data_IF_782792125979
#
_entry.id   IF_782792125979
#
_cell.length_a   1.000
_cell.length_b   1.000
_cell.length_c   1.000
_cell.angle_alpha   90.00
_cell.angle_beta   90.00
_cell.angle_gamma   90.00
#
_symmetry.space_group_name_H-M   'P 1'
#
loop_
_entity.id
_entity.type
_entity.pdbx_description
1 polymer ?
#
# COMPACT_ATOMS: atom_id res chain seq x y z
N UNK A 1 1.57 6.01 -18.61
CA UNK A 1 1.02 4.96 -16.82
C UNK A 1 1.44 5.84 -15.50
N UNK A 2 0.92 5.89 -14.66
CA UNK A 2 0.96 6.41 -13.31
C UNK A 2 1.50 5.30 -12.28
N UNK A 3 3.12 5.66 -12.28
CA UNK A 3 3.48 5.54 -10.91
C UNK A 3 2.97 5.45 -9.78
N UNK A 4 1.85 4.93 -8.77
CA UNK A 4 1.43 6.07 -8.11
C UNK A 4 2.42 5.37 -6.52
N UNK A 5 2.85 6.68 -6.21
CA UNK A 5 4.21 6.21 -4.91
C UNK A 5 3.73 6.94 -3.80
N UNK A 6 3.80 6.39 -2.55
CA UNK A 6 3.51 6.34 -1.28
C UNK A 6 4.64 6.67 -0.21
N UNK A 7 4.18 7.28 0.71
CA UNK A 7 5.42 7.26 2.39
C UNK A 7 4.84 6.33 3.48
N UNK A 8 5.95 5.25 3.52
CA UNK A 8 5.67 4.51 4.51
C UNK A 8 6.81 4.87 5.52
N UNK A 9 6.04 4.55 6.67
CA UNK A 9 7.46 4.31 7.95
C UNK A 9 7.45 2.91 8.37
N UNK A 10 8.93 3.06 8.48
CA UNK A 10 9.38 2.02 9.04
C UNK A 10 9.24 1.93 10.75
N UNK A 11 9.06 1.29 11.49
CA UNK A 11 8.70 1.44 12.62
C UNK A 11 9.61 1.47 13.59
N UNK A 12 10.91 0.42 13.38
CA UNK A 12 11.94 0.41 14.09
C UNK A 12 12.56 1.57 13.85
N UNK A 13 13.16 2.35 12.99
CA UNK A 13 14.26 3.46 12.15
C UNK A 13 13.25 4.99 12.72
N UNK A 14 11.50 4.54 12.87
CA UNK A 14 10.91 5.77 12.24
C UNK A 14 11.30 6.70 11.17
N UNK A 15 12.29 6.02 10.43
CA UNK A 15 12.29 6.88 8.98
C UNK A 15 11.37 6.34 7.83
N UNK A 16 10.98 7.30 7.23
CA UNK A 16 9.79 7.42 6.32
C UNK A 16 10.57 6.74 4.87
N UNK A 17 9.65 6.26 4.04
CA UNK A 17 10.85 5.49 2.86
C UNK A 17 9.50 5.94 1.77
N UNK A 18 9.78 6.11 0.83
CA UNK A 18 9.01 6.14 -0.72
C UNK A 18 8.66 4.84 -1.09
N UNK A 19 7.63 4.29 -1.87
CA UNK A 19 7.57 3.41 -1.79
C UNK A 19 6.50 3.12 -3.45
N UNK A 20 6.82 2.30 -4.19
CA UNK A 20 6.00 2.32 -5.20
C UNK A 20 4.63 1.42 -5.49
N UNK A 21 3.15 2.22 -5.65
CA UNK A 21 1.87 0.77 -5.38
C UNK A 21 2.12 0.49 -6.64
N UNK A 22 1.82 -1.05 -6.55
CA UNK A 22 1.97 -1.99 -7.77
C UNK A 22 0.30 -2.56 -7.88
N UNK A 23 0.24 -2.65 -6.81
CA UNK A 23 -1.55 -2.71 -6.41
C UNK A 23 -2.28 -2.49 -5.41
N UNK A 24 -3.48 -1.67 -5.84
CA UNK A 24 -4.35 -0.49 -4.34
C UNK A 24 -5.77 -1.51 -4.32
N UNK A 25 -5.80 -2.20 -3.26
CA UNK A 25 -7.28 -2.61 -2.59
C UNK A 25 -7.37 -2.32 -1.27
N UNK A 26 -8.52 -2.02 -0.59
CA UNK A 26 -8.87 -1.77 0.62
C UNK A 26 -8.46 -3.08 1.52
N UNK A 27 -8.33 -4.05 1.16
CA UNK A 27 -8.33 -5.23 1.97
C UNK A 27 -6.72 -5.40 1.85
N UNK A 28 -5.83 -4.75 1.08
CA UNK A 28 -4.83 -5.65 0.82
C UNK A 28 -4.03 -4.29 -0.21
N UNK A 29 -2.99 -3.75 -0.08
CA UNK A 29 -2.15 -2.99 -0.61
C UNK A 29 -0.91 -3.70 -1.01
N UNK A 30 -0.66 -3.64 -2.45
CA UNK A 30 0.88 -4.36 -2.53
C UNK A 30 1.72 -3.36 -3.59
N UNK A 31 3.33 -3.10 -2.55
CA UNK A 31 3.86 -2.15 -2.81
C UNK A 31 5.17 -2.95 -2.92
N UNK A 32 6.10 -2.08 -3.92
CA UNK A 32 7.21 -2.27 -4.25
C UNK A 32 8.16 -1.44 -3.83
N UNK A 33 10.02 -2.09 -3.04
CA UNK A 33 10.66 -1.44 -2.95
C UNK A 33 11.78 -1.86 -3.19
N UNK A 34 12.67 -1.12 -3.92
CA UNK A 34 13.80 -0.98 -4.72
C UNK A 34 13.43 -0.35 -6.22
N UNK A 35 14.70 -0.35 -7.04
CA UNK A 35 15.08 0.37 -8.24
C UNK A 35 15.44 -0.86 -9.36
N UNK A 36 15.13 -1.59 -10.37
CA UNK A 36 15.63 -2.29 -11.22
C UNK A 36 15.35 -3.44 -10.58
N UNK A 37 16.61 -4.83 -10.81
CA UNK A 37 16.57 -6.46 -10.78
C UNK A 37 16.04 -6.88 -9.31
N UNK A 38 16.65 -5.72 -8.38
CA UNK A 38 16.65 -6.09 -7.08
C UNK A 38 15.33 -5.65 -6.08
N UNK A 39 14.60 -5.55 -7.00
CA UNK A 39 13.07 -4.75 -6.28
C UNK A 39 12.75 -6.56 -5.33
N UNK A 40 11.52 -6.02 -4.33
CA UNK A 40 10.97 -6.48 -3.14
C UNK A 40 9.54 -6.03 -2.98
N UNK A 41 8.77 -7.42 -3.76
CA UNK A 41 7.04 -6.54 -3.20
C UNK A 41 7.07 -6.94 -2.07
N UNK A 42 6.10 -6.24 -1.02
CA UNK A 42 5.50 -6.44 0.12
C UNK A 42 3.74 -6.21 0.03
N UNK A 43 3.52 -6.91 1.11
CA UNK A 43 1.64 -6.82 0.73
C UNK A 43 1.39 -6.08 2.43
N UNK A 44 1.20 -4.93 2.21
CA UNK A 44 0.50 -4.25 3.34
C UNK A 44 -1.04 -4.65 3.70
N UNK A 45 -1.05 -4.71 4.99
CA UNK A 45 -2.92 -5.14 5.11
C UNK A 45 -2.86 -4.08 6.23
N UNK A 46 -4.60 -3.95 6.26
CA UNK A 46 -5.15 -2.85 7.25
C UNK A 46 -5.11 -3.89 8.51
N UNK A 47 -4.41 -2.61 9.41
CA UNK A 47 -4.36 -2.87 11.08
C UNK A 47 -6.03 -2.91 11.59
N UNK A 48 -6.05 -3.99 12.65
CA UNK A 48 -6.85 -4.63 13.43
C UNK A 48 -8.15 -3.14 13.60
N UNK A 49 -7.89 -2.34 13.73
CA UNK A 49 -8.19 -1.12 14.25
C UNK A 49 -8.80 0.37 12.66
N UNK A 50 -8.22 -0.79 11.33
CA UNK A 50 -8.74 -0.10 10.66
C UNK A 50 -7.78 1.52 9.88
N UNK A 51 -7.49 1.52 10.78
CA UNK A 51 -6.72 3.56 10.71
C UNK A 51 -5.31 3.08 10.31
N UNK A 52 -4.72 2.42 9.90
CA UNK A 52 -3.03 1.98 9.34
C UNK A 52 -3.39 0.82 8.67
N UNK A 53 -2.15 0.89 7.23
CA UNK A 53 -1.72 -0.77 6.54
C UNK A 53 -0.23 -0.94 6.94
N UNK A 54 -0.33 -2.15 7.60
CA UNK A 54 1.31 -2.87 8.25
C UNK A 54 1.68 -4.26 6.99
N UNK A 55 3.00 -4.13 7.31
CA UNK A 55 2.95 -5.11 6.24
C UNK A 55 4.89 -5.30 6.68
N UNK A 56 5.53 -6.18 6.40
CA UNK A 56 7.36 -7.01 6.71
C UNK A 56 8.09 -6.68 5.47
N UNK A 57 9.12 -6.20 5.28
CA UNK A 57 9.66 -5.79 4.14
C UNK A 57 11.36 -6.51 4.61
N UNK A 58 11.69 -7.25 4.20
CA UNK A 58 13.34 -7.75 4.75
C UNK A 58 13.56 -7.53 5.78
N UNK A 59 12.59 -8.18 6.75
CA UNK A 59 12.44 -8.60 8.07
C UNK A 59 12.24 -7.03 9.13
N UNK A 60 11.75 -6.26 8.58
CA UNK A 60 11.43 -4.86 9.08
C UNK A 60 10.15 -4.27 8.75
N UNK A 61 9.11 -3.87 9.85
CA UNK A 61 7.77 -3.48 10.00
C UNK A 61 7.63 -2.51 9.54
N UNK A 62 6.99 -2.22 8.15
CA UNK A 62 6.88 -0.88 7.78
C UNK A 62 4.84 -0.48 7.82
N UNK A 63 4.88 0.85 7.98
CA UNK A 63 3.29 1.16 8.08
C UNK A 63 3.08 2.58 7.21
N UNK A 64 2.11 2.19 6.26
CA UNK A 64 1.78 2.91 5.86
C UNK A 64 0.22 3.66 6.62
N UNK A 65 0.43 5.10 6.89
CA UNK A 65 -0.62 5.71 7.83
C UNK A 65 -1.72 6.17 6.95
N UNK A 66 -2.87 5.27 6.73
CA UNK A 66 -3.60 6.05 6.09
C UNK A 66 -4.86 4.81 6.33
N UNK A 67 -6.17 5.78 6.62
CA UNK A 67 -7.45 4.54 7.10
C UNK A 67 -7.71 4.26 6.03
N UNK A 68 -8.60 3.11 5.75
CA UNK A 68 -9.26 1.95 4.50
C UNK A 68 -10.04 3.08 4.46
N UNK A 69 -11.41 3.79 4.95
CA UNK A 69 -11.62 4.68 3.89
C UNK A 69 -11.10 5.41 3.19
N UNK A 70 -9.75 6.45 3.67
CA UNK A 70 -8.96 6.95 3.00
C UNK A 70 -8.71 6.01 1.78
N UNK A 71 -7.53 4.75 1.74
CA UNK A 71 -7.64 4.30 0.93
C UNK A 71 -8.67 3.66 -0.18
N UNK A 72 -9.79 3.62 0.36
CA UNK A 72 -11.11 3.33 -0.58
C UNK A 72 -11.76 4.63 -1.25
N UNK A 73 -11.09 5.42 -0.76
CA UNK A 73 -11.99 6.75 -1.61
C UNK A 73 -10.68 7.43 -2.52
N UNK A 74 -9.66 7.34 -1.90
CA UNK A 74 -8.69 6.97 -3.40
C UNK A 74 -8.83 6.40 -4.10
N UNK A 75 -9.12 5.06 -4.01
CA UNK A 75 -9.10 4.01 -5.41
C UNK A 75 -10.34 4.45 -6.38
N UNK A 76 -11.62 4.98 -5.15
CA UNK A 76 -13.06 5.56 -5.87
C UNK A 76 -12.74 6.60 -6.88
N UNK A 77 -11.92 7.92 -6.30
CA UNK A 77 -11.42 8.81 -7.15
C UNK A 77 -10.37 8.45 -8.60
N UNK A 78 -9.58 7.40 -8.18
CA UNK A 78 -8.66 7.03 -9.30
C UNK A 78 -9.46 6.06 -10.27
N UNK A 79 -10.63 5.44 -10.10
CA UNK A 79 -11.42 4.10 -10.61
C UNK A 79 -12.64 4.15 -10.67
N UNK A 80 -13.44 5.27 -10.94
CA UNK A 80 -14.98 4.95 -10.54
C UNK A 80 -15.60 3.70 -10.97
N UNK A 81 -14.51 2.46 -11.68
CA UNK A 81 -14.87 1.79 -13.05
C UNK A 81 -15.04 0.71 -11.72
N UNK A 82 -13.82 0.21 -10.74
CA UNK A 82 -13.55 -0.55 -10.27
C UNK A 82 -15.17 -1.41 -9.64
N UNK A 83 -16.05 -0.90 -9.25
CA UNK A 83 -17.40 -0.89 -8.90
C UNK A 83 -18.05 -2.10 -9.95
N UNK A 84 -17.37 -2.40 -11.05
CA UNK A 84 -17.66 -3.33 -12.08
C UNK A 84 -16.62 -4.58 -12.48
N UNK A 85 -16.46 -4.94 -11.88
CA UNK A 85 -15.32 -6.31 -11.96
C UNK A 85 -15.51 -6.89 -10.54
N UNK A 86 -17.03 -7.52 -10.43
CA UNK A 86 -17.48 -8.44 -9.76
C UNK A 86 -17.67 -9.39 -10.31
N UNK A 87 -17.19 -10.53 -10.51
CA UNK A 87 -17.46 -12.41 -10.88
C UNK A 87 -17.13 -12.49 -12.19
N UNK A 88 -16.43 -13.69 -12.96
CA UNK A 88 -16.42 -14.78 -13.54
C UNK A 88 -16.04 -15.56 -12.96
#
# INVERSE_FOLDING_TARGET
MHTEKISVRVTETRQTVEVVVFDKRAERIQVVIGEGIHCVKCDLTPTRNGLAYAGTVVGREIVYERSREQVQADIDRVNPAVRKSGRR
#
